data_IF_875104454634
#
_entry.id   IF_875104454634
#
_cell.length_a   1.000
_cell.length_b   1.000
_cell.length_c   1.000
_cell.angle_alpha   90.00
_cell.angle_beta   90.00
_cell.angle_gamma   90.00
#
_symmetry.space_group_name_H-M   'P 1'
#
loop_
_entity.id
_entity.type
_entity.pdbx_description
1 polymer ?
#
# COMPACT_ATOMS: atom_id res chain seq x y z
N UNK A 1 -33.02 10.40 -19.81
CA UNK A 1 -33.05 9.23 -18.25
C UNK A 1 -31.46 8.73 -18.33
N UNK A 2 -31.04 9.02 -17.48
CA UNK A 2 -29.73 8.81 -16.88
C UNK A 2 -30.11 6.93 -16.55
N UNK A 3 -29.11 6.23 -16.91
CA UNK A 3 -29.32 5.52 -16.66
C UNK A 3 -28.89 4.99 -15.20
N UNK A 4 -29.64 4.18 -13.76
CA UNK A 4 -29.19 4.25 -13.05
C UNK A 4 -27.88 3.42 -12.85
N UNK A 5 -26.96 4.11 -12.26
CA UNK A 5 -25.65 3.11 -11.75
C UNK A 5 -25.55 1.97 -11.21
N UNK A 6 -25.59 1.00 -12.15
CA UNK A 6 -24.96 0.08 -11.21
C UNK A 6 -23.85 -0.89 -11.02
N UNK A 7 -23.44 -0.42 -9.75
CA UNK A 7 -22.13 -0.35 -9.09
C UNK A 7 -21.48 -1.70 -9.50
N UNK A 8 -22.59 -2.77 -9.47
CA UNK A 8 -22.50 -4.54 -9.03
C UNK A 8 -21.36 -4.74 -10.18
N UNK A 9 -22.46 -4.34 -11.49
CA UNK A 9 -21.53 -4.36 -12.72
C UNK A 9 -20.34 -4.26 -12.98
N UNK A 10 -20.36 -2.73 -12.96
CA UNK A 10 -19.10 -2.07 -12.83
C UNK A 10 -17.81 -2.41 -11.96
N UNK A 11 -18.00 -3.41 -10.74
CA UNK A 11 -17.03 -3.91 -10.17
C UNK A 11 -16.58 -5.15 -10.57
N UNK A 12 -17.90 -6.14 -10.92
CA UNK A 12 -17.89 -7.47 -11.69
C UNK A 12 -16.98 -7.22 -12.74
N UNK A 13 -16.88 -6.30 -13.44
CA UNK A 13 -16.65 -5.87 -14.92
C UNK A 13 -14.79 -5.56 -14.57
N UNK A 14 -14.30 -4.65 -13.61
CA UNK A 14 -13.13 -4.62 -13.58
C UNK A 14 -12.27 -5.60 -12.59
N UNK A 15 -12.78 -6.46 -11.75
CA UNK A 15 -12.46 -7.52 -10.91
C UNK A 15 -11.99 -8.97 -12.36
N UNK A 16 -13.07 -9.05 -13.16
CA UNK A 16 -12.75 -10.10 -14.30
C UNK A 16 -11.95 -9.62 -14.85
N UNK A 17 -11.55 -8.46 -15.40
CA UNK A 17 -10.31 -7.94 -16.36
C UNK A 17 -8.88 -8.27 -15.73
N UNK A 18 -8.43 -8.35 -14.13
CA UNK A 18 -7.76 -9.08 -13.40
C UNK A 18 -6.40 -8.26 -13.68
N UNK A 19 -6.69 -6.71 -14.48
CA UNK A 19 -5.67 -5.77 -14.99
C UNK A 19 -5.56 -5.16 -13.81
N UNK A 20 -6.38 -4.94 -12.83
CA UNK A 20 -5.89 -3.81 -11.50
C UNK A 20 -5.73 -2.12 -12.32
N UNK A 21 -5.76 -1.25 -11.12
CA UNK A 21 -5.72 0.21 -11.64
C UNK A 21 -4.54 0.55 -12.52
N UNK A 22 -3.52 -0.30 -12.44
CA UNK A 22 -2.42 0.33 -13.56
C UNK A 22 -2.86 -0.61 -14.85
N UNK A 23 -3.58 -1.21 -15.05
CA UNK A 23 -4.06 -1.44 -16.33
C UNK A 23 -5.27 -0.47 -16.92
N UNK A 24 -5.90 0.58 -16.12
CA UNK A 24 -6.69 1.13 -16.75
C UNK A 24 -5.75 2.51 -17.16
N UNK A 25 -4.73 2.59 -15.97
CA UNK A 25 -3.64 4.10 -16.11
C UNK A 25 -2.98 3.61 -18.01
N UNK A 26 -2.25 2.13 -18.35
CA UNK A 26 -1.52 1.80 -19.08
C UNK A 26 -2.62 1.79 -20.59
N UNK A 27 -4.04 1.50 -20.12
CA UNK A 27 -5.36 2.08 -21.67
C UNK A 27 -5.29 3.21 -21.67
N UNK A 28 -4.83 4.73 -21.09
CA UNK A 28 -4.97 5.65 -21.27
C UNK A 28 -6.47 6.42 -21.13
N UNK A 29 -7.41 5.61 -20.04
CA UNK A 29 -8.67 6.26 -19.84
C UNK A 29 -8.69 7.58 -19.63
N UNK A 30 -9.51 8.29 -19.83
CA UNK A 30 -10.12 9.51 -19.91
C UNK A 30 -10.60 10.35 -18.47
N UNK A 31 -11.74 9.12 -18.19
CA UNK A 31 -12.26 9.20 -16.69
C UNK A 31 -11.76 8.13 -16.30
N UNK A 32 -12.04 9.09 -14.53
CA UNK A 32 -11.89 7.59 -13.39
C UNK A 32 -13.34 7.08 -12.95
N UNK A 33 -13.30 5.71 -13.18
CA UNK A 33 -14.53 4.97 -13.04
C UNK A 33 -15.48 5.16 -11.97
N UNK A 34 -16.65 4.94 -11.95
CA UNK A 34 -17.40 5.91 -10.91
C UNK A 34 -16.94 4.61 -9.54
N UNK A 35 -16.89 3.38 -9.47
CA UNK A 35 -16.50 2.56 -8.85
C UNK A 35 -15.21 3.42 -7.48
N UNK A 36 -14.52 4.01 -8.14
CA UNK A 36 -13.62 4.79 -7.24
C UNK A 36 -13.98 6.38 -6.58
N UNK A 37 -14.91 6.45 -6.95
CA UNK A 37 -15.47 7.56 -6.53
C UNK A 37 -16.01 7.90 -5.25
N UNK A 38 -15.56 8.50 -3.89
CA UNK A 38 -15.45 8.55 -3.08
C UNK A 38 -16.78 9.40 -2.28
N UNK A 39 -17.87 8.65 -1.83
CA UNK A 39 -19.06 9.32 -1.77
C UNK A 39 -18.79 10.86 -0.98
N UNK A 40 -17.63 10.84 -0.07
CA UNK A 40 -17.40 11.65 0.78
C UNK A 40 -16.04 13.24 0.31
N UNK A 41 -15.51 12.69 -0.93
CA UNK A 41 -14.88 13.71 -1.42
C UNK A 41 -15.73 14.95 -2.40
N UNK A 42 -16.78 14.91 -2.16
CA UNK A 42 -17.41 15.57 -3.15
C UNK A 42 -17.95 16.74 -2.27
N UNK A 43 -17.81 16.51 -0.77
CA UNK A 43 -17.72 18.19 0.11
C UNK A 43 -16.77 18.96 -0.81
N UNK A 44 -17.54 20.26 -1.13
CA UNK A 44 -16.65 21.19 -1.43
C UNK A 44 -15.92 22.25 -0.21
N UNK A 45 -15.93 21.31 1.22
CA UNK A 45 -15.24 21.92 1.75
C UNK A 45 -13.81 22.56 1.24
N UNK A 46 -13.58 23.89 1.42
CA UNK A 46 -12.35 24.45 0.86
C UNK A 46 -11.41 23.47 1.94
N UNK A 47 -10.29 22.88 1.37
CA UNK A 47 -8.89 21.97 2.12
C UNK A 47 -9.26 23.24 3.37
N UNK A 48 -8.94 22.98 4.78
CA UNK A 48 -8.88 23.97 5.44
C UNK A 48 -7.76 24.42 5.59
N UNK A 49 -7.15 25.56 4.99
CA UNK A 49 -5.73 26.11 4.65
C UNK A 49 -5.69 25.86 6.17
N UNK A 50 -5.29 24.40 7.05
CA UNK A 50 -4.23 24.28 8.27
C UNK A 50 -3.63 25.98 8.68
N UNK A 51 -3.82 26.78 9.55
CA UNK A 51 -2.72 27.29 10.07
C UNK A 51 -1.40 26.75 10.01
N UNK A 52 -0.79 27.04 10.05
CA UNK A 52 0.67 26.55 9.79
C UNK A 52 1.42 26.48 11.31
N UNK A 53 0.62 25.66 11.77
CA UNK A 53 1.37 24.60 12.73
C UNK A 53 2.13 23.72 12.19
N UNK A 54 3.37 24.25 12.03
CA UNK A 54 4.49 23.13 11.59
C UNK A 54 3.99 22.09 12.76
N UNK A 55 3.19 21.13 12.58
CA UNK A 55 3.02 19.70 13.48
C UNK A 55 4.15 18.98 12.77
N UNK A 56 5.38 18.74 13.36
CA UNK A 56 6.28 17.54 12.63
C UNK A 56 6.20 16.68 13.09
N UNK A 57 6.11 15.43 12.74
CA UNK A 57 5.69 14.26 12.89
C UNK A 57 7.31 14.06 13.89
N UNK A 58 7.39 13.45 15.14
CA UNK A 58 8.46 13.20 15.39
C UNK A 58 9.10 12.18 14.70
N UNK A 59 10.79 12.52 14.41
CA UNK A 59 11.61 11.53 13.90
C UNK A 59 12.22 10.89 15.20
N UNK A 60 12.44 9.82 15.32
CA UNK A 60 13.15 9.29 16.38
C UNK A 60 14.63 8.60 15.11
N UNK A 61 15.79 8.60 16.01
CA UNK A 61 17.04 8.41 15.81
C UNK A 61 17.53 7.06 16.19
N UNK A 62 17.36 5.64 16.04
CA UNK A 62 17.68 4.52 16.83
C UNK A 62 19.10 3.97 16.74
N UNK A 63 20.55 4.75 16.09
CA UNK A 63 21.66 4.82 16.26
C UNK A 63 22.13 3.44 15.71
N UNK A 64 21.69 3.10 14.32
CA UNK A 64 21.88 1.63 13.71
C UNK A 64 21.28 0.97 13.96
N UNK A 65 20.24 0.39 15.24
CA UNK A 65 19.78 -0.62 15.01
C UNK A 65 20.19 -1.23 16.17
N UNK A 66 21.73 -1.35 16.37
CA UNK A 66 22.50 -1.98 17.11
C UNK A 66 22.88 -1.12 18.87
N UNK A 67 21.98 -1.60 19.21
CA UNK A 67 21.74 -0.92 20.88
C UNK A 67 23.03 -1.79 21.80
N UNK A 68 23.78 -1.68 21.40
CA UNK A 68 25.17 -2.17 21.91
C UNK A 68 25.41 -1.94 23.90
N UNK A 69 24.84 -0.98 24.36
CA UNK A 69 24.33 -0.84 25.25
C UNK A 69 23.06 -0.87 26.29
N UNK A 70 22.41 -0.97 27.01
CA UNK A 70 21.02 -0.63 27.89
C UNK A 70 20.84 0.40 27.61
N UNK A 71 22.35 1.52 27.59
CA UNK A 71 21.39 3.28 28.39
C UNK A 71 20.88 3.62 26.69
N UNK A 72 22.16 2.99 25.47
CA UNK A 72 20.95 3.76 24.21
C UNK A 72 19.73 3.48 23.98
N UNK A 73 19.17 2.07 24.51
CA UNK A 73 18.06 1.44 24.04
C UNK A 73 16.96 2.44 25.34
N UNK A 74 17.38 2.43 26.46
CA UNK A 74 16.24 3.24 27.19
C UNK A 74 16.55 4.74 26.71
N UNK A 75 17.13 5.15 26.26
CA UNK A 75 17.03 6.79 25.74
C UNK A 75 16.10 6.90 24.95
N UNK A 76 15.86 5.60 23.74
CA UNK A 76 14.87 5.58 22.72
C UNK A 76 13.22 5.23 23.43
N UNK A 77 13.64 4.49 24.28
CA UNK A 77 12.03 4.11 24.22
C UNK A 77 11.17 5.24 25.37
N UNK A 78 11.14 5.95 25.48
CA UNK A 78 10.69 7.06 26.09
C UNK A 78 10.17 8.23 24.78
N UNK A 79 11.19 8.32 23.81
CA UNK A 79 10.63 8.97 22.41
C UNK A 79 9.76 8.38 21.60
N UNK A 80 9.96 6.97 21.87
CA UNK A 80 8.99 5.97 21.00
C UNK A 80 7.40 6.36 21.53
N UNK A 81 7.56 6.06 23.24
CA UNK A 81 6.32 6.01 23.96
C UNK A 81 5.29 7.52 23.69
N UNK A 82 5.49 8.22 24.02
CA UNK A 82 5.51 9.47 23.46
C UNK A 82 5.05 9.87 21.88
N UNK A 83 5.67 9.98 21.21
CA UNK A 83 5.28 9.68 19.85
C UNK A 83 4.36 8.97 19.51
N UNK A 84 3.82 7.45 19.76
CA UNK A 84 2.53 6.83 19.80
C UNK A 84 1.98 7.23 20.91
N UNK A 85 1.92 8.10 22.06
CA UNK A 85 0.66 8.22 22.80
C UNK A 85 0.22 10.06 22.28
N UNK A 86 0.75 10.61 21.64
CA UNK A 86 0.33 11.81 20.95
C UNK A 86 0.05 12.04 20.06
N UNK A 87 0.24 11.00 18.97
CA UNK A 87 0.60 11.17 17.25
C UNK A 87 0.15 10.11 17.11
N UNK A 88 0.31 8.48 17.44
CA UNK A 88 -0.05 7.31 16.85
C UNK A 88 1.34 6.84 16.14
N UNK A 89 1.92 7.40 15.47
CA UNK A 89 2.57 7.17 14.38
C UNK A 89 4.13 7.84 15.10
N UNK A 90 5.23 7.54 14.37
CA UNK A 90 6.44 8.42 14.21
C UNK A 90 7.61 8.12 12.95
N UNK A 91 8.59 8.79 12.14
CA UNK A 91 9.54 8.39 11.74
C UNK A 91 10.99 7.76 11.97
N UNK A 92 11.27 6.73 11.74
CA UNK A 92 12.73 6.05 11.96
C UNK A 92 13.61 6.08 11.16
N UNK A 93 15.34 7.08 12.19
CA UNK A 93 16.11 7.07 10.89
C UNK A 93 17.51 6.23 11.75
N UNK A 94 18.42 5.85 10.92
CA UNK A 94 19.70 4.97 11.91
C UNK A 94 18.93 3.72 12.02
N UNK A 95 17.64 2.96 11.67
CA UNK A 95 16.71 1.96 11.81
C UNK A 95 18.00 0.20 11.78
N UNK A 96 19.27 0.65 11.02
CA UNK A 96 19.85 -0.26 11.09
C UNK A 96 19.96 -1.39 9.60
N UNK A 97 18.84 -0.69 9.03
CA UNK A 97 18.87 -1.73 7.55
C UNK A 97 19.45 -0.61 6.73
N UNK A 98 20.32 -1.64 5.55
CA UNK A 98 21.26 -1.01 5.13
C UNK A 98 20.06 0.26 3.86
N UNK A 99 20.96 1.18 3.18
CA UNK A 99 20.14 1.97 2.46
C UNK A 99 19.88 0.78 0.85
N UNK A 100 20.88 0.02 0.53
CA UNK A 100 20.82 -0.66 -1.05
C UNK A 100 19.73 -1.44 -0.41
N UNK A 101 19.30 -2.43 0.80
CA UNK A 101 18.01 -2.97 0.55
C UNK A 101 17.05 -3.12 0.73
N UNK A 102 16.62 -1.43 0.74
CA UNK A 102 15.62 -0.41 1.31
C UNK A 102 15.56 -0.36 -0.92
N UNK A 103 16.32 -0.05 -1.08
CA UNK A 103 16.31 0.36 -2.62
C UNK A 103 16.05 -0.55 -3.62
N UNK A 104 17.00 -1.76 -3.57
CA UNK A 104 16.37 -2.82 -4.46
C UNK A 104 14.89 -3.51 -3.56
N UNK A 105 14.37 -3.29 -2.73
CA UNK A 105 12.84 -3.55 -2.62
C UNK A 105 12.03 -2.53 -3.03
N UNK A 106 12.57 -1.18 -3.22
CA UNK A 106 11.21 -0.46 -4.15
C UNK A 106 11.72 -0.89 -5.60
N UNK A 107 12.89 -0.55 -5.88
CA UNK A 107 12.96 -0.86 -7.68
C UNK A 107 12.46 -3.00 -8.21
N UNK A 108 12.14 -3.75 -7.16
CA UNK A 108 11.73 -5.01 -7.15
C UNK A 108 10.37 -4.87 -7.52
N UNK A 109 9.62 -4.28 -6.53
CA UNK A 109 8.40 -3.82 -6.48
C UNK A 109 7.61 -3.06 -7.80
N UNK A 110 8.46 -1.72 -7.60
CA UNK A 110 8.23 -1.18 -9.12
C UNK A 110 7.77 -1.86 -10.26
N UNK A 111 9.24 -2.77 -10.36
CA UNK A 111 9.75 -3.89 -11.30
C UNK A 111 8.37 -5.02 -11.78
N UNK A 112 8.07 -5.41 -10.82
CA UNK A 112 6.94 -5.87 -10.87
C UNK A 112 5.72 -5.03 -11.10
N UNK A 113 5.65 -4.43 -10.74
CA UNK A 113 3.86 -3.36 -11.88
C UNK A 113 3.88 -3.35 -12.93
N UNK A 114 5.44 -2.94 -13.02
CA UNK A 114 5.48 -2.56 -14.70
C UNK A 114 6.03 -3.75 -15.73
N UNK A 115 5.51 -5.25 -15.25
CA UNK A 115 5.76 -6.54 -16.01
C UNK A 115 4.66 -6.45 -16.59
N UNK A 116 4.12 -6.98 -18.05
CA UNK A 116 3.41 -7.14 -18.82
C UNK A 116 2.22 -7.73 -18.20
N UNK A 117 0.96 -7.54 -18.26
CA UNK A 117 -0.25 -7.50 -17.50
C UNK A 117 -0.50 -9.18 -17.73
N UNK A 118 -0.34 -9.91 -18.45
CA UNK A 118 -0.08 -11.30 -18.18
C UNK A 118 0.47 -12.00 -17.05
N UNK A 119 1.86 -11.46 -17.11
CA UNK A 119 2.80 -12.26 -15.68
C UNK A 119 1.67 -12.04 -14.66
N UNK A 120 1.32 -10.41 -14.06
CA UNK A 120 0.72 -9.75 -13.11
C UNK A 120 -0.26 -10.95 -13.02
N UNK A 121 -1.63 -10.99 -14.09
CA UNK A 121 -2.14 -11.94 -13.35
C UNK A 121 -2.10 -13.23 -13.27
N UNK A 122 -1.28 -13.54 -13.57
CA UNK A 122 -0.85 -15.13 -12.45
C UNK A 122 -0.84 -15.03 -11.28
N UNK A 123 -0.65 -13.89 -10.60
CA UNK A 123 -0.74 -13.87 -9.25
C UNK A 123 -2.07 -13.29 -8.63
N UNK A 124 -3.18 -12.65 -9.79
CA UNK A 124 -4.49 -12.00 -9.37
C UNK A 124 -5.58 -12.99 -8.59
N UNK A 125 -5.65 -12.95 -7.65
CA UNK A 125 -6.59 -13.75 -6.66
C UNK A 125 -6.98 -12.96 -5.85
N UNK A 126 -8.57 -13.02 -5.01
CA UNK A 126 -8.89 -12.65 -4.10
C UNK A 126 -9.15 -14.30 -2.99
N UNK A 127 -8.29 -15.00 -3.27
CA UNK A 127 -8.38 -15.97 -1.81
C UNK A 127 -7.20 -15.87 -1.39
N UNK A 128 -7.53 -15.18 0.05
CA UNK A 128 -6.48 -15.11 1.13
C UNK A 128 -5.96 -16.29 1.78
N UNK A 129 -6.09 -17.30 1.12
CA UNK A 129 -5.17 -18.40 1.81
C UNK A 129 -3.86 -18.62 1.05
N UNK A 130 -3.88 -17.45 0.06
CA UNK A 130 -2.39 -17.84 -0.64
C UNK A 130 -1.45 -17.28 -0.11
N UNK A 131 0.04 -17.12 -0.75
CA UNK A 131 0.73 -16.83 0.76
C UNK A 131 1.72 -15.76 -0.25
N UNK A 132 0.90 -15.45 -1.57
CA UNK A 132 1.56 -14.57 -2.47
C UNK A 132 0.43 -13.91 -3.10
N UNK A 133 -0.27 -12.71 -3.17
CA UNK A 133 -1.39 -12.44 -4.04
C UNK A 133 -0.81 -11.21 -4.67
N UNK A 134 -1.75 -10.91 -5.42
CA UNK A 134 -1.38 -9.86 -6.44
C UNK A 134 -3.31 -9.22 -7.11
N UNK A 135 -3.86 -8.11 -6.08
CA UNK A 135 -4.93 -7.55 -6.42
C UNK A 135 -5.41 -6.00 -6.36
N UNK A 136 -6.56 -5.65 -6.83
CA UNK A 136 -6.96 -4.17 -6.08
C UNK A 136 -8.32 -4.33 -5.39
N UNK A 137 -7.87 -4.07 -4.41
CA UNK A 137 -8.63 -3.51 -3.20
C UNK A 137 -8.92 -4.91 -2.58
N UNK A 138 -8.89 -5.28 -1.81
CA UNK A 138 -8.81 -6.33 -0.62
C UNK A 138 -10.46 -6.79 -0.33
N UNK A 139 -11.21 -5.44 -0.18
CA UNK A 139 -12.34 -5.08 0.43
C UNK A 139 -13.20 -4.79 -0.94
N UNK A 140 -13.64 -5.13 -2.17
CA UNK A 140 -13.36 -4.23 -3.33
C UNK A 140 -14.98 -4.63 -3.60
N UNK A 141 -15.79 -5.58 -3.45
CA UNK A 141 -17.04 -5.71 -3.09
C UNK A 141 -18.13 -5.20 -2.22
N UNK A 142 -17.42 -5.01 -1.36
CA UNK A 142 -18.04 -4.95 0.06
C UNK A 142 -17.81 -2.98 0.74
N UNK A 143 -16.76 -2.44 0.57
CA UNK A 143 -16.73 -1.33 0.66
C UNK A 143 -17.45 -0.19 -0.29
N UNK A 144 -17.49 0.94 0.06
CA UNK A 144 -18.78 1.66 -0.63
C UNK A 144 -18.06 2.48 -1.94
N UNK A 145 -16.59 2.71 -2.24
CA UNK A 145 -15.96 2.95 -3.18
C UNK A 145 -14.33 1.97 -2.92
N UNK A 146 -14.04 2.01 -4.40
CA UNK A 146 -12.41 1.34 -4.41
C UNK A 146 -11.36 2.39 -4.53
N UNK A 147 -10.56 2.09 -3.37
CA UNK A 147 -8.97 3.21 -3.94
C UNK A 147 -8.72 2.40 -4.96
N UNK A 148 -8.09 3.97 -5.83
CA UNK A 148 -7.01 4.11 -6.78
C UNK A 148 -5.75 3.16 -6.87
N UNK A 149 -5.69 2.19 -6.05
CA UNK A 149 -4.29 1.34 -5.88
C UNK A 149 -4.36 -0.22 -6.35
N UNK A 150 -3.29 -0.76 -6.80
CA UNK A 150 -3.16 -2.07 -6.41
C UNK A 150 -1.85 -2.58 -5.28
N UNK A 151 -2.20 -4.37 -5.15
CA UNK A 151 -1.19 -4.43 -4.11
C UNK A 151 -0.49 -5.56 -4.53
N UNK A 152 0.98 -5.97 -4.44
CA UNK A 152 1.54 -7.39 -3.94
C UNK A 152 1.50 -7.28 -2.64
N UNK A 153 0.76 -8.46 -2.06
CA UNK A 153 0.45 -8.96 -0.57
C UNK A 153 1.67 -10.53 -0.56
N UNK A 154 2.27 -9.96 0.29
CA UNK A 154 3.33 -11.81 0.62
C UNK A 154 3.59 -11.51 2.26
N UNK A 155 2.31 -13.13 2.87
CA UNK A 155 2.35 -13.14 3.57
C UNK A 155 3.54 -14.21 4.64
N UNK A 156 4.19 -13.76 5.57
CA UNK A 156 5.46 -14.04 6.09
C UNK A 156 4.97 -14.88 6.74
N UNK A 157 3.56 -15.48 7.45
CA UNK A 157 3.58 -16.07 8.86
C UNK A 157 2.42 -17.07 8.67
N UNK A 158 2.05 -18.12 9.19
CA UNK A 158 2.91 -18.49 9.67
C UNK A 158 4.21 -19.45 9.64
N UNK A 159 4.16 -19.98 8.12
CA UNK A 159 5.16 -20.11 7.30
C UNK A 159 5.85 -19.45 6.48
N UNK A 160 6.58 -19.01 6.07
CA UNK A 160 7.82 -17.81 5.37
C UNK A 160 7.39 -19.02 4.08
N UNK A 161 6.54 -18.14 2.97
CA UNK A 161 6.59 -18.18 1.25
C UNK A 161 8.01 -18.56 0.79
N UNK A 162 7.92 -19.81 -0.18
CA UNK A 162 9.09 -20.51 -0.67
C UNK A 162 9.82 -19.38 -1.70
N UNK A 163 10.86 -19.23 -2.79
CA UNK A 163 11.77 -18.66 -3.35
C UNK A 163 10.69 -18.94 -4.63
N UNK A 164 10.03 -20.03 -4.85
CA UNK A 164 9.49 -20.09 -6.22
C UNK A 164 7.90 -19.83 -6.16
N UNK A 165 7.84 -19.34 -5.04
CA UNK A 165 6.02 -18.78 -4.94
C UNK A 165 6.18 -17.26 -4.87
N UNK A 166 7.35 -16.22 -4.80
CA UNK A 166 7.64 -15.13 -5.34
C UNK A 166 7.82 -14.80 -6.98
N UNK A 167 7.47 -13.60 -6.89
CA UNK A 167 7.66 -13.46 -8.56
C UNK A 167 8.99 -13.52 -8.74
N UNK A 168 9.58 -13.57 -10.33
CA UNK A 168 11.26 -14.01 -10.61
C UNK A 168 11.56 -12.41 -10.11
N UNK A 169 11.00 -11.53 -10.78
CA UNK A 169 11.86 -10.14 -10.43
C UNK A 169 11.76 -9.67 -9.02
N UNK A 170 11.33 -10.58 -7.99
CA UNK A 170 11.22 -10.15 -6.91
C UNK A 170 12.42 -10.88 -6.14
N UNK A 171 12.79 -12.17 -6.36
CA UNK A 171 13.27 -13.18 -6.20
C UNK A 171 14.83 -12.81 -6.16
#
# INVERSE_FOLDING_TARGET
>A
MEAKYDRATEVKAFDEMKLGVKGLVDAGISEIPRIFHHPHLTSTAPNPLLPSSTMMIPTIDLGGGVFNSTVTRESVIPKIKEAVERYGFFQAINHGIPVEVMDKMKDRVCGFHEQDSDVRKKLYTRDNTKKVTYNSNFDLYSSPSANWRDTLSCFMSPDVPRTEDLPEICG
#
